data_IF_603744701200
#
_entry.id   IF_603744701200
#
_cell.length_a   1.000
_cell.length_b   1.000
_cell.length_c   1.000
_cell.angle_alpha   90.00
_cell.angle_beta   90.00
_cell.angle_gamma   90.00
#
_symmetry.space_group_name_H-M   'P 1'
#
loop_
_entity.id
_entity.type
_entity.pdbx_description
1 polymer ?
#
# COMPACT_ATOMS: atom_id res chain seq x y z
N UNK A 1 -12.58 5.42 9.61
CA UNK A 1 -11.25 5.25 9.30
C UNK A 1 -10.48 5.22 10.40
N UNK A 2 -9.52 4.67 11.03
CA UNK A 2 -8.30 4.60 12.12
C UNK A 2 -7.64 5.71 11.47
N UNK A 3 -7.44 6.56 12.94
CA UNK A 3 -6.98 7.93 12.94
C UNK A 3 -5.50 7.92 13.85
N UNK A 4 -5.07 8.63 13.53
CA UNK A 4 -3.66 8.78 14.01
C UNK A 4 -3.73 9.22 15.98
N UNK A 5 -4.49 9.84 16.30
CA UNK A 5 -5.67 9.93 17.34
C UNK A 5 -6.12 8.99 18.15
N UNK A 6 -6.22 7.63 17.14
CA UNK A 6 -6.97 6.20 17.91
C UNK A 6 -5.98 5.53 18.03
N UNK A 7 -4.50 6.02 18.09
CA UNK A 7 -3.32 4.81 18.15
C UNK A 7 -2.57 5.03 19.92
N UNK A 8 -2.61 3.86 19.83
CA UNK A 8 -2.02 4.42 21.49
C UNK A 8 -0.45 4.06 21.43
N UNK A 9 0.26 4.82 22.79
CA UNK A 9 1.54 4.67 22.44
C UNK A 9 2.39 3.37 22.19
N UNK A 10 1.55 1.93 22.87
CA UNK A 10 2.01 1.01 22.40
C UNK A 10 0.82 0.01 21.57
N UNK A 11 1.02 -0.38 20.78
CA UNK A 11 0.20 -1.55 20.02
C UNK A 11 0.62 -2.89 19.59
N UNK A 12 0.14 -3.93 19.34
CA UNK A 12 0.93 -4.70 18.96
C UNK A 12 0.49 -4.77 17.68
N UNK A 13 0.97 -5.62 16.83
CA UNK A 13 0.35 -5.90 15.60
C UNK A 13 -0.75 -6.82 15.22
N UNK A 14 -1.37 -7.72 16.36
CA UNK A 14 -2.50 -8.30 16.56
C UNK A 14 -3.95 -7.29 16.49
N UNK A 15 -3.61 -6.55 17.66
CA UNK A 15 -4.17 -5.19 17.87
C UNK A 15 -4.32 -4.05 16.12
N UNK A 16 -3.62 -4.13 15.34
CA UNK A 16 -3.51 -3.35 14.58
C UNK A 16 -4.21 -3.74 13.54
N UNK A 17 -4.10 -5.44 13.25
CA UNK A 17 -4.83 -6.47 12.25
C UNK A 17 -6.03 -5.92 13.01
N UNK A 18 -6.84 -6.55 13.89
CA UNK A 18 -8.14 -6.41 14.20
C UNK A 18 -8.40 -4.86 13.82
N UNK A 19 -7.78 -4.21 14.41
CA UNK A 19 -8.31 -2.49 13.37
C UNK A 19 -8.93 -2.89 11.39
N UNK A 20 -7.60 -3.15 10.80
CA UNK A 20 -7.23 -3.31 9.87
C UNK A 20 -8.53 -4.31 9.10
N UNK A 21 -9.05 -5.09 9.96
CA UNK A 21 -9.93 -6.16 9.43
C UNK A 21 -11.53 -5.46 9.43
N UNK A 22 -11.46 -4.62 10.56
CA UNK A 22 -12.56 -3.61 10.67
C UNK A 22 -12.90 -2.58 9.73
N UNK A 23 -12.12 -2.76 8.97
CA UNK A 23 -12.02 -1.44 8.05
C UNK A 23 -12.11 -1.80 6.96
N UNK A 24 -11.60 -3.04 6.72
CA UNK A 24 -11.46 -3.79 5.38
C UNK A 24 -12.89 -4.32 4.76
N UNK A 25 -13.28 -4.96 6.18
CA UNK A 25 -14.95 -5.32 5.66
C UNK A 25 -16.18 -4.47 5.44
N UNK A 26 -15.77 -3.15 5.47
CA UNK A 26 -16.91 -2.15 5.16
C UNK A 26 -16.17 -1.98 3.21
N UNK A 27 -15.02 -2.32 2.95
CA UNK A 27 -14.64 -1.99 1.22
C UNK A 27 -15.69 -3.14 0.62
N UNK A 28 -16.52 -2.64 -0.48
CA UNK A 28 -17.25 -3.54 -0.97
C UNK A 28 -16.45 -2.97 -2.23
N UNK A 29 -16.85 -4.53 -3.55
CA UNK A 29 -16.87 -4.34 -4.87
C UNK A 29 -16.79 -3.26 -5.19
N UNK A 30 -18.18 -2.32 -5.39
CA UNK A 30 -18.12 -0.82 -5.84
C UNK A 30 -17.36 0.18 -5.39
N UNK A 31 -16.32 0.19 -4.38
CA UNK A 31 -15.40 1.05 -3.99
C UNK A 31 -14.26 0.46 -5.01
N UNK A 32 -13.47 -0.75 -4.63
CA UNK A 32 -12.73 -1.80 -5.56
C UNK A 32 -12.71 -0.85 -7.69
N UNK A 33 -14.16 -1.14 -7.93
CA UNK A 33 -14.48 -0.66 -8.91
C UNK A 33 -14.40 1.12 -9.30
N UNK A 34 -14.63 1.41 -8.22
CA UNK A 34 -14.76 3.53 -8.55
C UNK A 34 -12.73 3.33 -8.43
N UNK A 35 -12.16 3.01 -7.49
CA UNK A 35 -10.75 2.85 -8.00
C UNK A 35 -9.89 2.49 -8.69
N UNK A 36 -10.46 1.05 -10.05
CA UNK A 36 -10.26 1.24 -10.65
C UNK A 36 -10.29 2.29 -12.07
N UNK A 37 -11.89 2.68 -11.90
CA UNK A 37 -11.50 3.95 -12.92
C UNK A 37 -10.64 5.17 -12.85
N UNK A 38 -10.16 5.58 -11.49
CA UNK A 38 -9.40 6.40 -11.40
C UNK A 38 -8.07 5.77 -11.85
N UNK A 39 -7.65 4.73 -11.55
CA UNK A 39 -6.21 3.94 -12.33
C UNK A 39 -6.29 3.76 -13.93
N UNK A 40 -7.41 3.93 -14.49
CA UNK A 40 -7.58 4.22 -15.71
C UNK A 40 -7.17 5.64 -16.17
N UNK A 41 -7.89 6.69 -15.39
CA UNK A 41 -7.47 7.70 -16.12
C UNK A 41 -5.86 7.91 -15.47
N UNK A 42 -5.40 7.80 -14.47
CA UNK A 42 -4.44 8.07 -14.25
C UNK A 42 -3.37 7.09 -14.99
N UNK A 43 -3.72 5.82 -15.60
CA UNK A 43 -2.79 5.27 -16.75
C UNK A 43 -3.04 5.66 -18.12
N UNK A 44 -3.58 6.67 -18.46
CA UNK A 44 -4.50 7.23 -19.72
C UNK A 44 -3.41 7.22 -20.57
N UNK A 45 -1.80 7.66 -20.68
CA UNK A 45 -0.87 7.85 -21.36
C UNK A 45 0.14 6.85 -22.00
N UNK A 46 -0.39 5.44 -20.83
CA UNK A 46 0.36 4.28 -20.79
C UNK A 46 -0.14 3.97 -22.67
N UNK A 47 0.73 2.96 -23.14
CA UNK A 47 0.19 2.41 -24.30
C UNK A 47 -0.85 1.56 -24.42
N UNK A 48 -2.11 1.14 -25.28
CA UNK A 48 -3.35 0.87 -24.99
C UNK A 48 -3.26 -0.54 -24.07
N UNK A 49 -2.29 -1.55 -24.64
CA UNK A 49 -2.06 -2.63 -24.21
C UNK A 49 -1.34 -2.01 -21.81
N UNK A 50 -0.48 -1.95 -22.47
CA UNK A 50 0.13 -1.64 -21.09
C UNK A 50 -1.01 -1.08 -20.24
N UNK A 51 -1.57 -0.39 -20.57
CA UNK A 51 -2.75 0.27 -19.41
C UNK A 51 -3.63 -0.70 -19.20
N UNK A 52 -4.22 -2.13 -20.31
CA UNK A 52 -4.79 -2.97 -19.40
C UNK A 52 -4.27 -3.85 -18.67
N UNK A 53 -3.24 -4.08 -18.99
CA UNK A 53 -2.25 -5.12 -18.09
C UNK A 53 -2.25 -4.44 -16.79
N UNK A 54 -1.67 -2.86 -16.83
CA UNK A 54 -1.75 -1.85 -15.63
C UNK A 54 -3.16 -2.09 -14.79
N UNK A 55 -4.23 -1.73 -15.45
CA UNK A 55 -5.42 -1.56 -14.64
C UNK A 55 -5.98 -3.16 -13.95
N UNK A 56 -6.05 -4.14 -14.78
CA UNK A 56 -5.93 -5.92 -14.69
C UNK A 56 -5.34 -6.01 -13.86
N UNK A 57 -4.27 -5.63 -13.45
CA UNK A 57 -3.29 -6.22 -12.09
C UNK A 57 -3.43 -5.22 -11.25
N UNK A 58 -3.68 -4.39 -11.31
CA UNK A 58 -3.49 -3.16 -9.74
C UNK A 58 -5.37 -3.59 -9.15
N UNK A 59 -6.44 -4.01 -10.07
CA UNK A 59 -7.90 -3.73 -9.55
C UNK A 59 -7.51 -5.66 -8.59
N UNK A 60 -6.76 -6.42 -9.48
CA UNK A 60 -6.69 -7.77 -8.98
C UNK A 60 -6.26 -8.12 -7.61
N UNK A 61 -4.82 -7.10 -7.79
CA UNK A 61 -4.50 -6.93 -6.38
C UNK A 61 -5.11 -6.35 -5.41
N UNK A 62 -5.63 -5.30 -5.91
CA UNK A 62 -6.69 -4.45 -4.72
C UNK A 62 -8.06 -5.46 -4.00
N UNK A 63 -8.09 -6.11 -4.51
CA UNK A 63 -9.47 -7.34 -4.13
C UNK A 63 -8.65 -8.77 -3.88
N UNK A 64 -7.55 -8.64 -4.02
CA UNK A 64 -6.69 -10.17 -3.46
C UNK A 64 -6.46 -9.04 -2.14
N UNK A 65 -5.71 -8.54 -2.26
CA UNK A 65 -5.04 -7.69 -0.59
C UNK A 65 -6.29 -7.88 0.36
N UNK A 66 -7.37 -6.83 -0.14
CA UNK A 66 -8.54 -6.17 1.01
C UNK A 66 -8.80 -8.14 1.26
N UNK A 67 -8.69 -8.73 0.74
CA UNK A 67 -9.53 -10.35 0.98
C UNK A 67 -8.37 -10.96 2.11
N UNK A 68 -7.45 -11.12 1.65
CA UNK A 68 -5.87 -11.59 2.40
C UNK A 68 -6.12 -10.98 3.98
N UNK A 69 -6.64 -9.40 4.28
CA UNK A 69 -6.87 -8.88 5.52
C UNK A 69 -7.85 -9.02 6.14
N UNK A 70 -9.32 -9.53 5.20
CA UNK A 70 -10.24 -9.82 5.89
C UNK A 70 -10.25 -11.37 6.45
N UNK A 71 -9.06 -12.24 6.05
CA UNK A 71 -9.38 -13.54 6.38
C UNK A 71 -7.49 -13.95 7.06
N UNK A 72 -6.91 -12.99 7.07
CA UNK A 72 -5.67 -13.19 8.29
C UNK A 72 -5.77 -13.69 9.10
N UNK A 73 -5.68 -14.99 9.35
CA UNK A 73 -5.58 -15.88 10.34
C UNK A 73 -4.23 -16.18 11.31
N UNK A 74 -3.13 -15.44 10.57
CA UNK A 74 -1.62 -15.17 11.33
C UNK A 74 -1.46 -15.10 13.10
N UNK A 75 -1.20 -15.33 13.77
CA UNK A 75 -0.55 -14.85 14.87
C UNK A 75 0.76 -13.62 15.00
N UNK A 76 0.70 -12.66 15.12
CA UNK A 76 1.72 -11.43 15.16
C UNK A 76 2.18 -12.07 16.58
N UNK A 77 3.30 -11.72 16.69
CA UNK A 77 4.13 -11.86 18.21
C UNK A 77 4.94 -10.42 18.34
N UNK A 78 4.66 -9.48 17.39
CA UNK A 78 5.85 -8.30 17.44
C UNK A 78 4.47 -7.09 17.69
N UNK A 79 5.39 -6.11 17.47
CA UNK A 79 5.26 -4.55 18.34
C UNK A 79 4.85 -3.76 17.09
N UNK A 80 3.72 -3.14 16.71
CA UNK A 80 4.27 -1.95 15.91
C UNK A 80 4.75 -0.91 16.73
N UNK A 81 5.66 -0.22 15.38
CA UNK A 81 5.94 1.51 15.72
C UNK A 81 5.34 2.54 15.11
N UNK A 82 4.55 2.73 16.73
CA UNK A 82 3.40 3.31 16.65
C UNK A 82 3.49 5.04 16.33
N UNK A 83 5.28 5.82 16.64
CA UNK A 83 5.35 6.83 16.24
C UNK A 83 5.80 6.97 14.27
N UNK A 84 5.52 5.86 14.02
CA UNK A 84 5.78 5.52 12.20
C UNK A 84 4.33 5.41 12.09
N UNK A 85 3.43 5.26 12.57
CA UNK A 85 2.24 4.62 12.28
C UNK A 85 1.43 6.30 12.23
N UNK A 86 1.70 6.37 13.00
CA UNK A 86 0.81 7.84 13.28
C UNK A 86 1.36 8.45 12.07
N UNK A 87 2.66 8.69 11.63
CA UNK A 87 3.24 9.83 10.69
C UNK A 87 3.05 9.20 9.52
N UNK A 88 2.54 7.59 9.11
CA UNK A 88 2.04 7.62 8.03
C UNK A 88 0.36 7.36 8.02
N UNK A 89 -0.40 7.39 8.59
CA UNK A 89 -1.65 7.41 9.14
C UNK A 89 -1.67 9.51 8.61
N UNK A 90 -1.02 9.95 9.21
CA UNK A 90 -1.03 11.30 8.96
C UNK A 90 -1.07 11.87 7.16
N UNK A 91 0.00 11.23 6.54
CA UNK A 91 0.53 11.18 5.62
C UNK A 91 -0.43 10.70 4.31
N UNK A 92 -1.27 9.50 4.81
CA UNK A 92 -2.34 9.19 3.66
C UNK A 92 -3.52 9.80 4.06
N UNK A 93 -3.92 10.33 5.11
CA UNK A 93 -4.81 10.96 5.12
C UNK A 93 -4.82 12.41 4.64
N UNK A 94 -3.39 13.09 4.71
CA UNK A 94 -3.21 14.34 3.87
C UNK A 94 -3.23 13.69 2.27
N UNK A 95 -3.10 12.67 1.83
CA UNK A 95 -3.23 12.30 0.43
C UNK A 95 -4.76 12.02 0.49
N UNK A 96 -6.09 11.79 0.96
CA UNK A 96 -7.21 11.34 1.14
C UNK A 96 -7.29 12.94 0.70
N UNK A 97 -7.17 13.80 1.56
CA UNK A 97 -7.57 15.00 1.87
C UNK A 97 -7.83 15.48 0.33
N UNK A 98 -6.75 15.55 -0.39
CA UNK A 98 -6.07 16.18 -1.70
C UNK A 98 -6.63 15.43 -2.94
N UNK A 99 -7.29 14.30 -2.67
CA UNK A 99 -8.59 13.48 -3.30
C UNK A 99 -9.57 14.50 -4.06
N UNK A 100 -9.61 14.83 -5.83
CA UNK A 100 -10.08 15.66 -6.28
C UNK A 100 -11.58 14.98 -6.81
N UNK A 101 -11.54 13.50 -7.09
CA UNK A 101 -13.04 12.79 -7.16
C UNK A 101 -12.77 12.07 -6.34
N UNK A 102 -14.44 11.39 -6.40
CA UNK A 102 -15.15 9.98 -5.41
C UNK A 102 -14.20 8.73 -5.83
N UNK A 103 -13.86 8.77 -7.57
CA UNK A 103 -12.84 7.79 -7.59
C UNK A 103 -11.34 7.45 -7.11
N UNK A 104 -10.98 8.59 -7.45
CA UNK A 104 -9.56 8.91 -5.97
C UNK A 104 -9.59 8.97 -5.13
N UNK A 105 -10.43 9.32 -4.41
CA UNK A 105 -11.26 9.03 -2.99
C UNK A 105 -11.17 7.58 -2.50
N UNK A 106 -12.01 6.52 -3.51
CA UNK A 106 -12.20 5.21 -3.18
C UNK A 106 -10.93 4.20 -3.28
N UNK A 107 -10.10 5.09 -4.57
CA UNK A 107 -8.45 4.60 -4.65
C UNK A 107 -7.65 4.79 -3.49
N UNK A 108 -7.17 6.15 -2.70
CA UNK A 108 -6.78 6.27 -1.66
C UNK A 108 -7.23 5.38 -0.51
N UNK A 109 -8.42 5.38 -0.16
CA UNK A 109 -9.28 4.46 1.17
C UNK A 109 -8.61 3.17 1.10
N UNK A 110 -8.63 2.63 -0.13
CA UNK A 110 -8.29 0.84 -0.35
C UNK A 110 -6.95 0.86 -0.24
N UNK A 111 -5.66 1.64 -0.47
CA UNK A 111 -4.37 1.85 -0.68
C UNK A 111 -4.14 1.99 0.57
N UNK A 112 -4.56 3.33 1.06
CA UNK A 112 -4.19 3.36 2.58
C UNK A 112 -4.36 1.69 3.63
N UNK A 113 -5.64 1.38 3.41
CA UNK A 113 -5.72 -0.27 4.59
C UNK A 113 -4.44 -1.32 3.82
N UNK A 114 -4.38 -1.23 2.99
CA UNK A 114 -3.56 -2.06 2.45
C UNK A 114 -2.16 -2.06 2.55
N UNK A 115 -1.62 -0.69 2.61
CA UNK A 115 -0.44 -0.39 2.81
C UNK A 115 0.08 -0.06 4.34
N UNK A 116 -0.80 -0.01 4.92
CA UNK A 116 -0.56 0.15 6.74
C UNK A 116 -0.46 -1.30 6.97
N UNK A 117 -1.44 -2.19 6.58
CA UNK A 117 -1.09 -4.09 6.43
C UNK A 117 -0.06 -4.49 6.41
N UNK A 118 0.12 -4.27 4.94
CA UNK A 118 1.80 -4.63 4.20
C UNK A 118 2.72 -4.53 5.30
N UNK A 119 3.32 -3.13 5.33
CA UNK A 119 4.20 -2.50 6.21
C UNK A 119 4.14 -2.00 7.63
N UNK A 120 3.20 -2.46 8.45
CA UNK A 120 3.13 -2.42 9.85
C UNK A 120 2.49 -3.99 10.67
N UNK A 121 1.98 -4.71 9.88
CA UNK A 121 1.36 -6.14 10.18
C UNK A 121 2.29 -6.91 9.51
N UNK A 122 2.82 -7.25 8.06
CA UNK A 122 3.59 -7.76 7.09
C UNK A 122 4.88 -7.64 7.15
N UNK A 123 4.91 -6.76 7.70
CA UNK A 123 6.80 -5.94 7.63
C UNK A 123 7.12 -6.54 5.60
N UNK A 124 6.15 -6.22 5.00
CA UNK A 124 6.72 -6.35 3.75
C UNK A 124 6.89 -5.13 2.54
N UNK A 125 7.44 -5.27 1.54
CA UNK A 125 7.42 -4.43 0.70
C UNK A 125 6.34 -3.38 0.13
N UNK A 126 5.80 -2.03 0.39
CA UNK A 126 4.67 -1.70 -0.30
C UNK A 126 4.39 -2.58 -1.72
N UNK A 127 5.00 -2.12 -2.37
CA UNK A 127 4.64 -3.38 -4.32
C UNK A 127 5.59 -4.79 -3.57
N UNK A 128 4.87 -5.81 -4.16
CA UNK A 128 5.17 -6.93 -4.16
C UNK A 128 6.02 -7.34 -4.60
N UNK A 129 7.37 -8.66 -4.29
CA UNK A 129 8.32 -8.99 -4.69
C UNK A 129 7.65 -9.31 -6.16
N UNK A 130 8.59 -9.21 -6.94
CA UNK A 130 8.56 -9.41 -8.49
C UNK A 130 7.89 -8.27 -9.40
N UNK A 131 7.25 -7.42 -8.51
CA UNK A 131 7.01 -6.29 -9.51
C UNK A 131 7.88 -5.58 -9.96
N UNK A 132 7.59 -5.43 -11.20
CA UNK A 132 8.19 -4.83 -12.81
C UNK A 132 8.12 -3.34 -12.54
N UNK A 133 8.97 -2.62 -12.61
CA UNK A 133 9.75 -1.57 -12.81
C UNK A 133 10.13 -1.16 -14.43
N UNK A 134 9.97 0.08 -14.94
CA UNK A 134 11.10 0.64 -16.12
C UNK A 134 12.32 0.05 -16.40
N UNK A 135 12.50 -0.35 -17.34
CA UNK A 135 13.99 -0.80 -17.72
C UNK A 135 13.99 -1.99 -17.29
N UNK A 136 13.20 -2.96 -16.81
CA UNK A 136 13.02 -4.58 -16.54
C UNK A 136 13.16 -4.98 -14.98
N UNK A 137 13.63 -3.97 -14.31
CA UNK A 137 14.08 -4.47 -12.65
C UNK A 137 12.64 -4.56 -12.24
N UNK A 138 13.03 -5.25 -10.86
CA UNK A 138 11.98 -5.73 -10.46
C UNK A 138 12.32 -5.80 -8.75
N UNK A 139 11.11 -5.75 -7.79
CA UNK A 139 11.60 -5.46 -6.23
C UNK A 139 12.23 -7.00 -6.33
N UNK A 140 13.00 -6.93 -5.25
CA UNK A 140 13.91 -8.23 -5.47
C UNK A 140 13.55 -8.80 -3.58
N UNK A 141 13.93 -10.53 -2.96
CA UNK A 141 14.45 -10.53 -1.66
C UNK A 141 15.57 -11.07 -1.81
N UNK A 142 16.20 -11.05 -0.85
CA UNK A 142 17.48 -12.08 -0.22
C UNK A 142 17.31 -12.34 1.35
N UNK A 143 17.04 -13.46 1.32
CA UNK A 143 16.88 -13.46 3.19
C UNK A 143 15.43 -12.86 3.45
N UNK A 144 16.32 -12.13 4.48
CA UNK A 144 15.25 -10.98 5.29
C UNK A 144 15.12 -9.27 4.89
N UNK A 145 16.01 -9.23 3.50
CA UNK A 145 15.86 -8.16 3.39
C UNK A 145 15.30 -8.00 1.69
N UNK A 146 14.41 -6.69 1.63
CA UNK A 146 13.80 -6.62 0.37
C UNK A 146 14.38 -5.42 -0.85
N UNK A 147 14.53 -5.42 -2.00
CA UNK A 147 15.38 -4.62 -2.69
C UNK A 147 14.28 -3.76 -3.85
N UNK A 148 14.36 -2.56 -3.75
CA UNK A 148 13.59 -1.66 -4.41
C UNK A 148 14.18 -1.13 -5.60
N UNK A 149 14.02 -1.09 -6.81
CA UNK A 149 15.03 -0.37 -7.55
C UNK A 149 14.93 0.87 -7.83
N UNK A 150 14.21 1.33 -7.19
CA UNK A 150 13.88 2.63 -7.16
C UNK A 150 13.52 3.59 -5.95
N UNK A 151 13.85 2.56 -5.11
CA UNK A 151 13.77 3.49 -3.38
C UNK A 151 14.50 4.64 -3.17
N UNK A 152 15.86 5.02 -3.63
CA UNK A 152 16.34 6.15 -3.38
C UNK A 152 15.72 7.64 -4.90
N UNK A 153 15.45 6.93 -5.73
CA UNK A 153 15.35 8.19 -6.76
C UNK A 153 13.95 8.66 -6.66
N UNK A 154 13.14 7.80 -5.55
CA UNK A 154 11.20 8.02 -5.47
C UNK A 154 11.18 8.51 -3.75
N UNK A 155 12.36 8.25 -2.68
CA UNK A 155 12.00 8.91 -1.62
C UNK A 155 11.63 10.31 -1.41
N UNK A 156 12.16 10.99 -1.91
CA UNK A 156 11.98 12.24 -1.74
C UNK A 156 10.91 12.80 -2.82
N UNK A 157 10.05 12.14 -3.55
CA UNK A 157 8.69 12.79 -4.61
C UNK A 157 7.72 12.99 -3.12
N UNK A 158 7.25 13.62 -3.77
CA UNK A 158 5.92 14.23 -3.53
C UNK A 158 4.90 13.55 -3.18
N UNK A 159 4.03 12.58 -1.94
CA UNK A 159 3.06 11.63 -2.04
C UNK A 159 3.47 10.11 -2.32
N UNK A 160 4.87 10.16 -2.76
CA UNK A 160 5.22 8.28 -2.45
C UNK A 160 5.29 8.02 -1.10
N UNK A 161 4.59 6.47 -1.45
CA UNK A 161 4.89 5.96 0.07
C UNK A 161 6.13 5.53 -0.11
N UNK A 162 7.09 5.67 -1.07
CA UNK A 162 8.18 5.09 -0.75
C UNK A 162 9.40 5.12 0.83
N UNK A 163 9.20 6.53 1.66
CA UNK A 163 9.73 6.87 2.64
C UNK A 163 9.50 5.98 3.79
N UNK A 164 7.88 5.09 3.59
CA UNK A 164 7.69 4.32 4.65
C UNK A 164 7.53 3.00 4.56
N UNK A 165 7.90 2.49 3.20
CA UNK A 165 8.90 1.32 2.73
C UNK A 165 9.80 0.49 3.33
N UNK A 166 9.06 -0.90 4.11
CA UNK A 166 11.18 -1.68 4.67
C UNK A 166 11.30 -1.81 3.72
N UNK A 167 11.33 -1.56 2.20
CA UNK A 167 12.40 -2.35 1.35
C UNK A 167 13.58 -1.03 1.44
N UNK A 168 15.09 -1.35 0.93
CA UNK A 168 15.89 -0.42 0.84
C UNK A 168 16.35 -0.43 -0.94
N UNK A 169 16.84 0.72 -1.28
CA UNK A 169 17.43 -0.09 -2.55
C UNK A 169 18.08 -0.90 -2.72
N UNK A 170 17.84 -1.22 -4.03
CA UNK A 170 18.89 -2.26 -4.80
C UNK A 170 20.26 -1.83 -4.73
N UNK A 171 21.27 -2.21 -4.29
CA UNK A 171 22.71 -2.12 -4.59
C UNK A 171 23.16 -2.20 -6.08
N UNK A 172 22.27 -3.00 -6.46
CA UNK A 172 23.08 -3.53 -8.00
C UNK A 172 22.01 -2.60 -9.12
N UNK A 173 21.48 -1.18 -8.71
CA UNK A 173 20.79 -0.52 -9.44
C UNK A 173 21.23 0.88 -8.87
N UNK A 174 22.02 1.67 -9.59
CA UNK A 174 21.74 2.85 -9.27
C UNK A 174 20.87 4.22 -9.99
#
# INVERSE_FOLDING_TARGET
>A
MIRSSDIPEKMTEMQLLEMLKKEASSVHIKDIMSASVYLREDARYLPPREQKEFIERFTRAFFNRIRDIKNDKNIYQGHVDTAGLKEFIDFLDQQLSQAKTENERCFQKIARIITIYVTFVRKEPVHPVGTRFPGGFTVRREGNVFYCPVKDRQINTPGALCRFCVSIQDPDIS
#
